data_IF_184529978556
#
_entry.id   IF_184529978556
#
_cell.length_a   1.000
_cell.length_b   1.000
_cell.length_c   1.000
_cell.angle_alpha   90.00
_cell.angle_beta   90.00
_cell.angle_gamma   90.00
#
_symmetry.space_group_name_H-M   'P 1'
#
loop_
_entity.id
_entity.type
_entity.pdbx_description
1 polymer ?
#
# COMPACT_ATOMS: atom_id res chain seq x y z
N UNK A 1 9.67 -3.65 -9.21
CA UNK A 1 8.94 -4.74 -8.09
C UNK A 1 8.13 -3.84 -7.74
N UNK A 2 6.29 -3.75 -7.71
CA UNK A 2 5.24 -3.14 -6.84
C UNK A 2 5.29 -3.86 -5.90
N UNK A 3 6.22 -4.55 -5.23
CA UNK A 3 6.15 -4.38 -3.86
C UNK A 3 6.87 -3.19 -3.25
N UNK A 4 6.53 -2.91 -1.72
CA UNK A 4 7.33 -2.24 -0.77
C UNK A 4 8.69 -2.63 -0.61
N UNK A 5 9.53 -1.98 -0.52
CA UNK A 5 10.84 -2.83 0.39
C UNK A 5 10.65 -2.98 1.98
N UNK A 6 10.77 -4.16 2.46
CA UNK A 6 10.77 -4.31 3.79
C UNK A 6 11.97 -4.73 4.44
N UNK A 7 13.28 -4.66 3.76
CA UNK A 7 14.85 -4.86 4.40
C UNK A 7 14.81 -4.44 5.82
N UNK A 8 14.09 -3.08 6.00
CA UNK A 8 14.15 -2.60 7.51
C UNK A 8 12.78 -2.48 8.01
N UNK A 9 12.24 -3.49 7.99
CA UNK A 9 10.83 -3.59 8.51
C UNK A 9 10.86 -4.03 9.92
N UNK A 10 10.55 -3.26 10.96
CA UNK A 10 10.05 -3.32 12.23
C UNK A 10 8.51 -4.26 12.45
N UNK A 11 8.80 -5.55 13.11
CA UNK A 11 7.50 -6.27 13.37
C UNK A 11 6.77 -5.77 14.52
N UNK A 12 5.46 -5.37 14.46
CA UNK A 12 4.81 -5.48 15.61
C UNK A 12 4.14 -6.62 16.08
N UNK A 13 3.71 -6.13 17.48
CA UNK A 13 3.66 -7.07 18.54
C UNK A 13 2.00 -7.42 18.65
N UNK A 14 1.62 -6.81 17.84
CA UNK A 14 0.12 -6.72 17.89
C UNK A 14 -0.78 -7.08 16.41
N UNK A 15 0.42 -7.25 15.70
CA UNK A 15 -0.01 -6.95 14.15
C UNK A 15 0.77 -7.40 13.27
N UNK A 16 -0.05 -8.90 12.23
CA UNK A 16 0.86 -9.29 11.29
C UNK A 16 0.74 -8.84 10.36
N UNK A 17 1.70 -8.59 9.25
CA UNK A 17 1.93 -8.30 7.96
C UNK A 17 1.80 -9.55 6.97
N UNK A 18 0.23 -9.62 6.56
CA UNK A 18 -0.08 -11.02 5.52
C UNK A 18 0.34 -10.71 4.29
N UNK A 19 -0.12 -9.10 3.43
CA UNK A 19 0.29 -8.73 2.14
C UNK A 19 0.84 -7.63 1.92
N UNK A 20 1.38 -7.17 0.94
CA UNK A 20 1.75 -5.35 0.89
C UNK A 20 2.23 -5.53 -0.65
N UNK A 21 1.30 -4.10 -1.07
CA UNK A 21 1.51 -4.15 -2.97
C UNK A 21 1.41 -2.58 -2.79
N UNK A 22 2.27 -2.15 -4.09
CA UNK A 22 1.80 -0.78 -4.93
C UNK A 22 1.32 -1.41 -5.81
N UNK A 23 0.05 0.10 -6.22
CA UNK A 23 -0.20 -0.11 -7.46
C UNK A 23 -0.06 1.70 -8.29
N UNK A 24 0.40 1.63 -9.45
CA UNK A 24 0.57 2.98 -10.26
C UNK A 24 -0.82 3.16 -10.95
N UNK A 25 -1.36 3.89 -10.73
CA UNK A 25 -2.25 4.33 -11.47
C UNK A 25 -1.94 5.53 -12.51
N UNK A 26 -2.75 6.23 -13.67
CA UNK A 26 -2.89 6.81 -14.58
C UNK A 26 -4.13 7.06 -14.96
N UNK A 27 -4.63 8.60 -13.98
CA UNK A 27 -6.18 8.91 -14.28
C UNK A 27 -6.37 10.01 -14.92
N UNK A 28 -6.89 10.20 -16.49
CA UNK A 28 -7.20 11.45 -16.80
C UNK A 28 -8.42 11.63 -15.78
N UNK A 29 -8.84 12.90 -15.58
CA UNK A 29 -9.71 13.70 -15.23
C UNK A 29 -10.65 14.29 -15.95
N UNK A 30 -12.04 14.86 -15.77
CA UNK A 30 -12.57 15.13 -16.72
C UNK A 30 -12.85 16.99 -17.12
N UNK A 31 -11.64 17.39 -16.12
CA UNK A 31 -11.56 18.98 -16.29
C UNK A 31 -10.61 19.30 -17.05
N UNK A 32 -9.20 18.05 -16.99
CA UNK A 32 -7.97 18.28 -17.85
C UNK A 32 -7.50 17.15 -19.14
N UNK A 33 -8.50 16.61 -19.63
CA UNK A 33 -8.43 15.62 -20.64
C UNK A 33 -6.68 15.48 -21.33
N UNK A 34 -5.96 16.67 -21.23
CA UNK A 34 -4.61 16.56 -21.49
C UNK A 34 -3.34 16.01 -21.01
N UNK A 35 -3.84 15.69 -19.64
CA UNK A 35 -2.91 15.41 -18.73
C UNK A 35 -3.51 14.86 -17.79
N UNK A 36 -2.41 13.36 -17.94
CA UNK A 36 -2.63 12.15 -16.80
C UNK A 36 -2.10 12.65 -15.60
N UNK A 37 -2.60 12.03 -14.67
CA UNK A 37 -2.13 12.75 -13.28
C UNK A 37 -1.90 11.25 -13.10
N UNK A 38 -0.93 11.19 -12.43
CA UNK A 38 0.10 9.99 -11.47
C UNK A 38 0.25 9.70 -10.08
N UNK A 39 -0.70 8.32 -9.95
CA UNK A 39 -0.39 8.21 -8.72
C UNK A 39 -0.13 6.59 -8.22
N UNK A 40 0.05 6.72 -6.85
CA UNK A 40 0.83 5.23 -6.49
C UNK A 40 0.38 5.16 -5.26
N UNK A 41 -0.47 4.23 -5.29
CA UNK A 41 -1.54 3.60 -4.06
C UNK A 41 -0.60 2.55 -3.27
N UNK A 42 -0.35 2.65 -2.29
CA UNK A 42 0.09 1.57 -1.26
C UNK A 42 -0.58 0.68 -0.71
N UNK A 43 -1.28 -0.71 -0.23
CA UNK A 43 -1.97 -1.16 0.45
C UNK A 43 -1.22 -2.08 1.15
N UNK A 44 -1.65 -2.49 2.41
CA UNK A 44 -0.87 -3.51 3.46
C UNK A 44 -2.20 -3.90 4.03
N UNK A 45 -2.06 -5.52 3.69
CA UNK A 45 -2.94 -6.10 4.46
C UNK A 45 -2.59 -6.86 6.17
N UNK A 46 -3.31 -6.30 7.09
CA UNK A 46 -2.84 -6.62 8.52
C UNK A 46 -3.62 -7.45 9.34
N UNK A 47 -3.10 -8.52 9.99
CA UNK A 47 -4.13 -9.73 10.81
C UNK A 47 -3.49 -9.13 12.26
N UNK A 48 -4.94 -8.74 12.65
CA UNK A 48 -4.48 -8.32 14.75
C UNK A 48 -3.85 -9.65 15.12
N UNK A 49 -3.18 -9.81 15.99
CA UNK A 49 -2.74 -10.72 16.67
C UNK A 49 -3.96 -10.71 18.37
N UNK A 50 -4.61 -11.91 18.29
CA UNK A 50 -5.69 -11.90 19.03
C UNK A 50 -5.04 -11.98 21.10
N UNK A 51 -3.55 -11.56 21.27
CA UNK A 51 -2.82 -11.49 22.48
C UNK A 51 -3.35 -10.58 23.74
N UNK A 52 -3.88 -9.48 23.04
CA UNK A 52 -4.40 -8.66 24.32
C UNK A 52 -6.00 -7.79 23.47
N UNK A 53 -7.05 -7.72 23.96
CA UNK A 53 -8.51 -7.51 23.43
C UNK A 53 -8.26 -5.87 23.89
#
# INVERSE_FOLDING_TARGET
SDRPDLSNYMPSGEWTMKDYRGWKHSVTYACCPKKPYLDITYHFVLLRLPLYF
#
